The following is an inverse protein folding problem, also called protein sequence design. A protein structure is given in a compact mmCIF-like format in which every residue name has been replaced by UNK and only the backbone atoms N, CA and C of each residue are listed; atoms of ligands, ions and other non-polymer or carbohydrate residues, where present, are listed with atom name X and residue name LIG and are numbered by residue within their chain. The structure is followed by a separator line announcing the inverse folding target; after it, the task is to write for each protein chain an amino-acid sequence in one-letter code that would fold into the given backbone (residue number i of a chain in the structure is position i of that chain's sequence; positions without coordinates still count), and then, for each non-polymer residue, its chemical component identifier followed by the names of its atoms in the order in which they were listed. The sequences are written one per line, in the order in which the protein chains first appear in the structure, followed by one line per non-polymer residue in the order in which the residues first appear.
data_IF_919473279337
#
_entry.id   IF_919473279337
#
_cell.length_a   1.000
_cell.length_b   1.000
_cell.length_c   1.000
_cell.angle_alpha   90.00
_cell.angle_beta   90.00
_cell.angle_gamma   90.00
#
_symmetry.space_group_name_H-M   'P 1'
#
loop_
_entity.id
_entity.type
_entity.pdbx_description
1 polymer ?
#
# COMPACT_ATOMS: atom_id res chain seq x y z
N UNK A 1 97.76 -9.11 -9.42
CA UNK A 1 98.28 -8.88 -8.06
C UNK A 1 97.45 -7.53 -7.07
N UNK A 2 96.61 -7.53 -6.40
CA UNK A 2 96.33 -6.78 -5.46
C UNK A 2 95.24 -6.00 -5.86
N UNK A 3 94.05 -5.20 -4.99
CA UNK A 3 93.27 -6.06 -3.66
C UNK A 3 91.84 -5.56 -3.39
N UNK A 4 90.67 -6.06 -3.00
CA UNK A 4 89.69 -5.51 -2.36
C UNK A 4 89.00 -4.09 -2.76
N UNK A 5 87.59 -4.65 -2.71
CA UNK A 5 86.64 -3.72 -2.43
C UNK A 5 85.48 -4.45 -2.28
N UNK A 6 84.61 -3.92 -1.35
CA UNK A 6 82.78 -5.00 -1.47
C UNK A 6 82.07 -3.44 -1.20
N UNK A 7 81.43 -3.32 -1.90
CA UNK A 7 80.37 -2.43 -1.23
C UNK A 7 79.01 -2.98 -1.94
N UNK A 8 77.58 -3.44 -1.25
CA UNK A 8 76.54 -3.70 -1.07
C UNK A 8 75.46 -2.74 -1.22
N UNK A 9 74.55 -2.59 -1.75
CA UNK A 9 73.38 -2.32 -2.05
C UNK A 9 72.11 -2.93 -2.13
N UNK A 10 71.38 -2.80 -1.27
CA UNK A 10 69.92 -3.24 -0.98
C UNK A 10 69.06 -2.90 -2.26
N UNK A 11 68.29 -4.37 -2.49
CA UNK A 11 67.15 -4.85 -3.74
C UNK A 11 65.47 -4.11 -2.51
N UNK A 12 65.53 -2.67 -2.99
CA UNK A 12 64.20 -1.67 -1.90
C UNK A 12 62.83 -2.32 -3.35
N UNK A 13 62.52 -3.19 -3.04
CA UNK A 13 60.76 -3.48 -3.44
C UNK A 13 59.66 -2.27 -3.09
N UNK A 14 59.05 -2.31 -3.89
CA UNK A 14 57.49 -0.85 -3.70
C UNK A 14 56.76 -2.11 -3.05
N UNK A 15 56.31 -1.25 -1.75
CA UNK A 15 54.89 -1.67 -1.07
C UNK A 15 53.59 -1.82 -1.98
N UNK A 16 52.93 -2.29 -2.73
CA UNK A 16 51.56 -2.04 -3.34
C UNK A 16 50.95 -2.14 -1.85
N UNK A 17 50.20 -0.99 -1.35
CA UNK A 17 48.97 -1.26 -0.54
C UNK A 17 48.05 -0.97 -0.87
N UNK A 18 47.59 -2.22 -0.68
CA UNK A 18 45.94 -2.92 -1.49
C UNK A 18 45.39 -2.36 0.16
N UNK A 19 44.66 -1.03 -0.26
CA UNK A 19 43.56 -1.09 0.93
C UNK A 19 42.36 -2.60 0.86
N UNK A 20 41.94 -2.82 1.75
CA UNK A 20 40.67 -3.70 2.17
C UNK A 20 39.46 -3.12 1.58
N UNK A 21 39.06 -3.56 0.65
CA UNK A 21 37.36 -3.33 -0.11
C UNK A 21 36.41 -3.73 1.47
N UNK A 22 36.15 -3.59 2.53
CA UNK A 22 34.95 -3.80 2.98
C UNK A 22 33.78 -4.31 2.08
N UNK A 23 34.15 -5.69 2.22
CA UNK A 23 32.78 -6.06 1.34
C UNK A 23 31.90 -6.39 3.35
N UNK A 24 30.78 -5.43 2.98
CA UNK A 24 29.65 -5.52 3.75
C UNK A 24 29.25 -7.39 3.85
N UNK A 25 30.06 -8.50 4.32
CA UNK A 25 29.33 -9.66 4.59
C UNK A 25 27.73 -9.17 4.80
N UNK A 26 26.50 -8.72 4.07
CA UNK A 26 25.44 -9.11 4.68
C UNK A 26 25.57 -10.47 4.79
N UNK A 27 25.48 -11.30 6.28
CA UNK A 27 24.98 -12.56 6.27
C UNK A 27 23.31 -12.74 6.15
N UNK A 28 23.61 -13.31 4.96
CA UNK A 28 21.81 -13.62 4.33
C UNK A 28 21.57 -14.50 5.62
N UNK A 29 20.10 -14.01 6.27
CA UNK A 29 19.26 -14.93 7.12
C UNK A 29 18.57 -15.95 5.70
N UNK A 30 18.85 -17.15 6.98
CA UNK A 30 18.71 -18.56 5.57
C UNK A 30 17.27 -18.32 5.14
N UNK A 31 17.02 -18.07 3.81
CA UNK A 31 15.73 -18.12 3.37
C UNK A 31 14.74 -19.36 3.52
N UNK A 32 13.93 -19.37 4.80
CA UNK A 32 13.00 -19.95 4.39
C UNK A 32 12.60 -20.06 2.83
N UNK A 33 12.95 -20.98 2.34
CA UNK A 33 12.03 -21.44 0.99
C UNK A 33 10.52 -20.79 1.02
N UNK A 34 10.40 -19.81 0.73
CA UNK A 34 9.34 -19.39 0.95
C UNK A 34 7.97 -20.30 -0.85
N UNK A 35 7.61 -20.72 -0.51
CA UNK A 35 6.53 -21.72 -1.18
C UNK A 35 5.67 -20.58 -2.41
N UNK A 36 6.60 -20.44 -3.61
CA UNK A 36 6.17 -19.87 -4.51
C UNK A 36 4.77 -19.89 -5.01
N UNK A 37 3.89 -19.54 -5.17
CA UNK A 37 2.51 -19.50 -5.27
C UNK A 37 2.31 -19.02 -6.84
N UNK A 38 2.46 -20.14 -8.03
CA UNK A 38 2.45 -20.40 -9.08
C UNK A 38 1.43 -20.60 -9.98
N UNK A 39 0.20 -20.08 -10.40
CA UNK A 39 -1.39 -20.06 -11.52
C UNK A 39 -0.81 -20.26 -12.23
N UNK A 40 -1.61 -21.59 -13.20
CA UNK A 40 -1.93 -21.72 -14.72
C UNK A 40 -2.34 -20.23 -15.28
N UNK A 41 -3.50 -19.55 -14.67
CA UNK A 41 -4.17 -19.05 -15.51
C UNK A 41 -4.50 -17.85 -13.60
N UNK A 42 -4.97 -16.41 -14.28
CA UNK A 42 -5.69 -15.85 -13.48
C UNK A 42 -7.43 -15.71 -13.76
N UNK A 43 -7.80 -16.48 -14.22
CA UNK A 43 -8.76 -16.94 -13.75
C UNK A 43 -9.75 -17.00 -12.56
N UNK A 44 -11.43 -16.60 -12.46
CA UNK A 44 -12.25 -16.58 -11.36
C UNK A 44 -11.82 -17.84 -10.32
N UNK A 45 -12.14 -19.11 -11.33
CA UNK A 45 -12.30 -20.10 -10.74
C UNK A 45 -11.15 -20.67 -9.96
N UNK A 46 -9.62 -20.30 -10.59
CA UNK A 46 -8.52 -20.80 -9.94
C UNK A 46 -8.05 -19.57 -9.15
N UNK A 47 -8.30 -19.03 -9.09
CA UNK A 47 -7.86 -17.50 -8.05
C UNK A 47 -8.58 -18.08 -6.84
N UNK A 48 -9.87 -17.85 -6.62
CA UNK A 48 -10.88 -18.13 -5.45
C UNK A 48 -10.46 -19.54 -5.05
N UNK A 49 -10.29 -20.79 -5.59
CA UNK A 49 -10.09 -21.77 -5.23
C UNK A 49 -8.69 -22.22 -4.49
N UNK A 50 -7.42 -21.19 -5.41
CA UNK A 50 -6.55 -21.31 -4.55
C UNK A 50 -6.24 -20.38 -3.55
N UNK A 51 -6.88 -19.46 -3.41
CA UNK A 51 -6.49 -18.74 -2.32
C UNK A 51 -8.25 -18.13 -0.90
N UNK A 52 -9.09 -18.95 -1.25
CA UNK A 52 -10.32 -18.53 -0.53
C UNK A 52 -11.25 -20.15 -0.27
N UNK A 53 -10.28 -21.32 -0.46
CA UNK A 53 -10.30 -23.01 -0.85
C UNK A 53 -11.36 -23.93 0.08
N UNK A 54 -11.95 -23.16 0.72
CA UNK A 54 -13.21 -23.94 1.57
C UNK A 54 -14.12 -22.86 1.18
N UNK A 55 -15.33 -24.42 1.82
CA UNK A 55 -16.97 -24.27 1.49
C UNK A 55 -17.35 -22.87 0.92
N UNK A 56 -16.96 -23.19 -0.46
CA UNK A 56 -17.59 -21.76 -1.48
C UNK A 56 -18.83 -22.72 -1.96
N UNK A 57 -19.53 -21.31 -1.36
CA UNK A 57 -20.97 -22.16 -2.44
C UNK A 57 -21.55 -21.28 -3.47
N UNK A 58 -22.84 -21.48 -4.29
CA UNK A 58 -23.57 -20.70 -4.92
C UNK A 58 -24.35 -19.77 -4.42
N UNK A 59 -24.42 -18.14 -4.68
CA UNK A 59 -25.19 -17.59 -3.73
C UNK A 59 -25.80 -16.61 -4.92
N UNK A 60 -27.00 -15.83 -5.22
CA UNK A 60 -27.31 -15.11 -6.08
C UNK A 60 -27.72 -14.00 -6.01
N UNK A 61 -27.45 -12.91 -6.62
CA UNK A 61 -27.28 -11.84 -6.10
C UNK A 61 -27.75 -10.58 -7.62
N UNK A 62 -28.66 -10.78 -7.72
CA UNK A 62 -29.19 -10.10 -8.90
C UNK A 62 -28.63 -8.43 -9.41
N UNK A 63 -28.26 -7.84 -8.66
CA UNK A 63 -27.19 -6.60 -8.93
C UNK A 63 -25.85 -7.23 -9.78
N UNK A 64 -25.32 -8.51 -9.05
CA UNK A 64 -23.83 -8.62 -9.51
C UNK A 64 -23.93 -9.61 -10.84
N UNK A 65 -25.08 -10.30 -11.31
CA UNK A 65 -25.82 -11.05 -12.19
C UNK A 65 -26.43 -10.36 -13.34
N UNK A 66 -26.44 -9.20 -13.06
CA UNK A 66 -27.02 -7.73 -14.16
C UNK A 66 -25.86 -7.42 -14.38
N UNK A 67 -24.78 -7.48 -13.98
CA UNK A 67 -23.29 -6.48 -14.21
C UNK A 67 -22.54 -7.70 -15.02
N UNK A 68 -23.00 -9.39 -14.97
CA UNK A 68 -22.17 -10.40 -15.05
C UNK A 68 -21.06 -10.18 -13.92
N UNK A 69 -20.55 -9.77 -12.98
CA UNK A 69 -20.03 -9.72 -11.91
C UNK A 69 -19.57 -11.61 -11.73
N UNK A 70 -18.27 -11.52 -11.49
CA UNK A 70 -17.84 -12.90 -11.17
C UNK A 70 -17.63 -12.92 -9.87
N UNK A 71 -18.64 -14.06 -8.87
CA UNK A 71 -18.76 -13.97 -7.22
C UNK A 71 -19.19 -15.27 -6.94
N UNK A 72 -18.93 -15.53 -5.40
CA UNK A 72 -19.25 -16.67 -4.97
C UNK A 72 -19.65 -16.46 -3.00
N UNK A 73 -20.66 -17.15 -2.75
CA UNK A 73 -20.68 -17.29 -1.29
C UNK A 73 -19.57 -17.40 -0.64
N UNK A 74 -19.22 -16.75 0.70
CA UNK A 74 -18.03 -16.65 1.38
C UNK A 74 -18.56 -16.79 2.59
N UNK A 75 -18.33 -17.66 3.68
CA UNK A 75 -18.57 -17.40 5.66
C UNK A 75 -17.33 -17.24 6.00
N UNK A 76 -16.98 -16.36 6.72
CA UNK A 76 -16.19 -15.57 7.83
C UNK A 76 -16.17 -16.63 8.85
N UNK A 77 -14.88 -16.59 9.67
CA UNK A 77 -15.10 -17.19 10.95
C UNK A 77 -16.31 -16.60 12.03
N UNK A 78 -16.54 -15.75 11.64
CA UNK A 78 -17.63 -14.71 12.80
C UNK A 78 -19.15 -14.95 12.03
N UNK A 79 -19.34 -16.34 11.38
CA UNK A 79 -20.63 -16.08 11.02
C UNK A 79 -21.30 -15.50 9.92
N UNK A 80 -20.77 -14.47 9.72
CA UNK A 80 -20.99 -13.49 8.74
C UNK A 80 -21.11 -13.80 7.28
N UNK A 81 -21.79 -13.76 6.61
CA UNK A 81 -21.98 -14.02 4.93
C UNK A 81 -21.32 -13.10 4.28
N UNK A 82 -20.59 -13.39 3.52
CA UNK A 82 -20.25 -12.24 2.77
C UNK A 82 -20.23 -13.22 0.88
N UNK A 83 -19.97 -12.08 -0.11
CA UNK A 83 -19.37 -12.27 -1.31
C UNK A 83 -18.54 -11.44 -1.84
N UNK A 84 -17.65 -12.96 -2.27
CA UNK A 84 -16.43 -12.93 -2.58
C UNK A 84 -16.77 -12.35 -4.30
N UNK A 85 -16.24 -10.59 -4.28
CA UNK A 85 -16.26 -10.39 -5.84
C UNK A 85 -14.89 -10.65 -6.33
N UNK A 86 -14.95 -10.88 -7.34
CA UNK A 86 -13.49 -10.68 -8.45
C UNK A 86 -13.42 -9.91 -9.40
N UNK A 87 -12.21 -8.72 -9.11
CA UNK A 87 -11.85 -7.84 -9.60
C UNK A 87 -11.18 -8.88 -10.99
N UNK A 88 -11.40 -8.28 -12.47
CA UNK A 88 -10.47 -9.49 -13.53
C UNK A 88 -9.19 -8.84 -13.61
N UNK A 89 -8.28 -9.45 -13.84
CA UNK A 89 -7.06 -9.20 -13.54
C UNK A 89 -6.41 -7.75 -14.68
N UNK A 90 -5.97 -6.98 -14.52
CA UNK A 90 -5.15 -5.52 -15.34
C UNK A 90 -3.95 -5.44 -15.61
N UNK A 91 -3.09 -5.60 -16.48
CA UNK A 91 -1.68 -5.34 -16.67
C UNK A 91 -1.36 -3.72 -16.57
N UNK A 92 -0.34 -3.74 -16.13
CA UNK A 92 0.63 -2.72 -15.80
C UNK A 92 2.19 -2.58 -15.54
N UNK A 93 2.70 -1.99 -15.93
CA UNK A 93 4.18 -2.05 -15.64
C UNK A 93 4.68 -1.45 -14.37
N UNK A 94 5.71 -2.08 -14.03
CA UNK A 94 6.50 -1.68 -12.88
C UNK A 94 7.20 -0.70 -12.86
N UNK A 95 7.84 0.09 -12.24
CA UNK A 95 9.06 1.11 -12.74
C UNK A 95 10.59 0.45 -12.73
N UNK A 96 10.73 -0.89 -13.39
CA UNK A 96 11.08 -1.37 -14.31
C UNK A 96 11.16 -1.59 -15.33
N UNK A 97 10.00 -1.30 -16.09
CA UNK A 97 9.13 -1.88 -16.93
C UNK A 97 9.06 -2.92 -17.19
N UNK A 98 8.92 -4.07 -16.00
CA UNK A 98 8.71 -5.35 -16.50
C UNK A 98 7.05 -5.55 -16.14
N UNK A 99 6.36 -6.39 -16.91
CA UNK A 99 4.45 -6.64 -17.21
C UNK A 99 4.20 -7.11 -15.57
N UNK A 100 3.45 -6.71 -15.25
CA UNK A 100 2.63 -7.19 -14.33
C UNK A 100 1.45 -7.13 -14.22
N UNK A 101 0.59 -8.56 -13.24
CA UNK A 101 -0.88 -8.41 -13.57
C UNK A 101 -1.66 -8.25 -11.93
N UNK A 102 -2.36 -7.11 -11.56
CA UNK A 102 -3.06 -7.18 -10.55
C UNK A 102 -4.35 -7.17 -10.99
N UNK A 103 -4.86 -7.83 -9.57
CA UNK A 103 -6.17 -8.35 -9.71
C UNK A 103 -6.53 -8.20 -8.30
N UNK A 104 -8.17 -8.13 -7.78
CA UNK A 104 -8.70 -8.07 -6.38
C UNK A 104 -9.54 -9.15 -6.41
N UNK A 105 -9.52 -9.82 -4.60
CA UNK A 105 -11.03 -10.10 -4.10
C UNK A 105 -11.57 -9.33 -3.09
N UNK A 106 -12.73 -8.96 -3.48
CA UNK A 106 -13.16 -8.34 -2.14
C UNK A 106 -14.56 -8.94 -1.80
N UNK A 107 -14.83 -8.37 -0.85
CA UNK A 107 -15.12 -9.22 0.22
C UNK A 107 -16.41 -7.84 0.99
N UNK A 108 -17.69 -8.09 0.92
CA UNK A 108 -18.99 -7.53 0.64
C UNK A 108 -19.96 -8.28 1.47
N UNK A 109 -20.46 -7.51 2.77
CA UNK A 109 -21.53 -7.98 3.68
C UNK A 109 -22.91 -8.40 2.46
N UNK A 110 -23.62 -9.61 2.47
CA UNK A 110 -24.46 -9.79 2.33
C UNK A 110 -26.04 -10.49 2.84
N UNK A 111 -27.13 -9.73 2.11
CA UNK A 111 -28.00 -10.25 3.13
C UNK A 111 -29.04 -11.24 1.91
N UNK A 112 -28.37 -12.66 2.73
CA UNK A 112 -29.09 -13.54 1.44
C UNK A 112 -30.50 -13.89 2.02
N UNK A 113 -31.22 -13.40 2.45
CA UNK A 113 -32.86 -13.57 2.20
C UNK A 113 -33.41 -12.46 1.35
N UNK A 114 -32.70 -11.53 1.37
CA UNK A 114 -33.29 -10.27 0.20
C UNK A 114 -32.28 -10.45 -1.07
N UNK A 115 -31.36 -10.95 -0.80
CA UNK A 115 -30.93 -11.80 -1.88
C UNK A 115 -29.25 -10.33 -2.35
N UNK A 116 -29.41 -9.69 -1.99
CA UNK A 116 -28.91 -8.32 -2.07
C UNK A 116 -27.47 -8.23 -1.53
N UNK A 117 -26.11 -6.94 -2.47
CA UNK A 117 -25.48 -6.75 -1.06
C UNK A 117 -26.18 -5.24 0.21
N UNK A 118 -25.34 -5.64 1.34
CA UNK A 118 -25.79 -5.04 2.32
C UNK A 118 -25.19 -3.93 2.57
N UNK A 119 -25.49 -2.85 1.74
CA UNK A 119 -24.89 -1.35 1.65
C UNK A 119 -25.39 -0.62 3.35
N UNK A 120 -24.11 0.09 4.01
CA UNK A 120 -24.73 0.28 5.23
C UNK A 120 -23.76 1.66 5.84
N UNK A 121 -23.88 2.15 6.83
CA UNK A 121 -23.19 3.45 7.28
C UNK A 121 -21.97 2.70 8.20
N UNK A 122 -22.09 1.56 9.05
CA UNK A 122 -21.64 0.70 9.56
C UNK A 122 -20.25 -0.51 8.83
N UNK A 123 -21.35 -0.99 7.47
CA UNK A 123 -21.11 -1.48 6.90
C UNK A 123 -19.14 -1.10 6.16
N UNK A 124 -18.45 -2.13 5.73
CA UNK A 124 -17.48 -2.20 5.25
C UNK A 124 -17.05 -3.01 4.48
N UNK A 125 -16.46 -2.86 2.82
CA UNK A 125 -15.94 -3.79 2.31
C UNK A 125 -14.12 -3.81 2.04
N UNK A 126 -13.87 -5.01 2.40
CA UNK A 126 -12.55 -5.23 2.25
C UNK A 126 -11.84 -5.91 1.31
N UNK A 127 -10.98 -5.65 0.28
CA UNK A 127 -10.54 -5.69 -0.88
C UNK A 127 -9.02 -6.41 -0.91
N UNK A 128 -8.66 -7.82 -0.67
CA UNK A 128 -7.22 -8.51 -0.70
C UNK A 128 -6.50 -8.12 -2.58
N UNK A 129 -5.98 -7.75 -2.46
CA UNK A 129 -4.86 -7.30 -3.66
C UNK A 129 -4.08 -8.26 -3.92
N UNK A 130 -3.52 -8.48 -5.26
CA UNK A 130 -2.35 -9.52 -5.58
C UNK A 130 -1.73 -9.00 -6.73
N UNK A 131 -0.48 -9.47 -6.82
CA UNK A 131 0.48 -8.62 -7.98
C UNK A 131 0.73 -9.88 -8.28
N UNK A 132 0.43 -10.40 -10.04
CA UNK A 132 1.64 -11.23 -10.30
C UNK A 132 2.55 -10.95 -11.50
N UNK A 133 3.50 -11.68 -11.86
CA UNK A 133 4.23 -11.70 -12.83
C UNK A 133 4.28 -13.13 -13.76
N UNK A 134 4.20 -13.33 -14.83
CA UNK A 134 4.20 -14.25 -16.19
C UNK A 134 6.04 -14.87 -15.90
N UNK A 135 5.89 -15.79 -15.79
CA UNK A 135 7.47 -16.58 -15.94
C UNK A 135 7.13 -17.49 -16.79
N UNK A 136 8.86 -18.04 -16.90
CA UNK A 136 9.11 -18.24 -18.42
C UNK A 136 8.18 -19.78 -19.27
N UNK A 137 7.51 -20.79 -17.85
CA UNK A 137 6.63 -21.27 -18.11
C UNK A 137 5.27 -21.13 -18.52
N UNK A 138 5.18 -19.51 -18.92
CA UNK A 138 4.15 -18.67 -19.49
C UNK A 138 2.82 -18.85 -17.90
N UNK A 139 2.92 -19.18 -16.92
CA UNK A 139 2.43 -19.24 -15.73
C UNK A 139 2.44 -18.02 -14.62
N UNK A 140 1.89 -17.92 -13.93
CA UNK A 140 1.44 -16.46 -13.21
C UNK A 140 1.84 -17.08 -11.73
N UNK A 141 3.21 -16.04 -11.28
CA UNK A 141 4.36 -16.24 -10.63
C UNK A 141 3.40 -15.15 -9.29
N UNK A 142 2.76 -15.30 -8.02
CA UNK A 142 2.25 -14.15 -7.28
C UNK A 142 3.50 -13.57 -6.37
N UNK A 143 3.56 -12.67 -6.95
CA UNK A 143 4.85 -11.33 -6.62
C UNK A 143 4.56 -10.81 -5.09
N UNK A 144 3.59 -10.17 -4.60
CA UNK A 144 2.96 -9.64 -3.81
C UNK A 144 1.85 -9.84 -3.71
N UNK A 145 1.07 -9.42 -2.32
CA UNK A 145 -0.47 -9.28 -2.11
C UNK A 145 -0.52 -8.29 -0.73
N UNK A 146 -1.64 -8.17 -1.03
CA UNK A 146 -1.94 -7.30 0.85
C UNK A 146 -3.45 -8.09 1.04
N UNK A 147 -3.40 -8.38 2.21
CA UNK A 147 -4.81 -8.78 2.87
C UNK A 147 -5.21 -8.71 4.38
N UNK A 148 -6.01 -8.96 4.46
CA UNK A 148 -6.51 -8.21 6.57
C UNK A 148 -6.59 -7.10 6.58
N UNK A 149 -5.91 -6.93 7.97
CA UNK A 149 -5.73 -5.48 8.26
C UNK A 149 -4.86 -4.47 7.23
N UNK A 150 -4.13 -5.03 6.60
CA UNK A 150 -3.08 -4.37 5.24
C UNK A 150 -4.31 -3.72 3.94
N UNK A 151 -5.83 -4.42 4.51
CA UNK A 151 -6.81 -4.64 3.12
C UNK A 151 -7.19 -3.01 2.56
N UNK A 152 -7.58 -3.15 1.46
CA UNK A 152 -8.01 -1.80 0.85
C UNK A 152 -9.41 -1.66 1.40
N UNK A 153 -10.03 -0.72 2.30
CA UNK A 153 -11.31 -1.13 2.54
C UNK A 153 -12.19 0.22 2.23
N UNK A 154 -12.94 -0.13 1.56
CA UNK A 154 -14.37 0.67 1.42
C UNK A 154 -15.65 0.68 2.19
N UNK A 155 -16.08 2.12 2.61
CA UNK A 155 -16.71 2.48 3.44
C UNK A 155 -18.33 1.79 3.64
N UNK A 156 -18.47 0.88 2.94
CA UNK A 156 -19.77 0.06 2.80
C UNK A 156 -20.93 0.88 2.38
N UNK A 157 -20.89 2.16 2.27
CA UNK A 157 -21.92 2.72 1.94
C UNK A 157 -23.31 2.90 0.58
N UNK A 158 -22.46 2.69 -0.78
CA UNK A 158 -22.27 2.05 -1.95
C UNK A 158 -21.19 0.59 -2.42
N UNK A 159 -20.82 0.38 -3.86
CA UNK A 159 -19.71 -0.41 -4.22
C UNK A 159 -18.61 0.60 -4.59
N UNK A 160 -17.55 0.70 -2.99
CA UNK A 160 -16.85 1.31 -2.94
C UNK A 160 -15.21 0.01 -2.78
N UNK A 161 -15.30 -1.08 -3.54
CA UNK A 161 -14.58 -2.09 -3.58
C UNK A 161 -13.26 -1.46 -4.30
N UNK A 162 -12.62 -1.88 -4.42
CA UNK A 162 -10.94 -1.50 -4.71
C UNK A 162 -11.22 -2.43 -5.81
N UNK A 163 -11.18 -2.11 -7.45
CA UNK A 163 -11.18 -2.63 -8.33
C UNK A 163 -10.29 -2.71 -9.18
N UNK A 164 -9.60 -3.69 -9.72
CA UNK A 164 -7.89 -3.26 -10.26
C UNK A 164 -7.83 -2.25 -10.73
N UNK A 165 -8.57 -1.41 -11.88
CA UNK A 165 -8.73 -0.38 -12.25
C UNK A 165 -8.74 1.15 -11.84
N UNK A 166 -9.71 0.88 -10.31
CA UNK A 166 -9.59 1.79 -9.66
C UNK A 166 -7.93 2.25 -8.88
N UNK A 167 -7.44 1.08 -8.20
CA UNK A 167 -5.97 1.19 -7.72
C UNK A 167 -4.82 1.84 -8.90
N UNK A 168 -5.29 1.23 -10.22
CA UNK A 168 -4.36 1.58 -11.26
C UNK A 168 -4.37 2.83 -11.96
N UNK A 169 -5.30 3.44 -11.86
CA UNK A 169 -5.67 4.82 -12.19
C UNK A 169 -4.62 6.09 -11.12
N UNK A 170 -4.47 5.73 -9.63
CA UNK A 170 -3.69 6.29 -8.46
C UNK A 170 -2.14 5.69 -8.47
N UNK A 171 -1.96 5.08 -9.71
CA UNK A 171 -0.49 4.54 -9.77
C UNK A 171 0.29 5.70 -10.11
N UNK A 172 1.20 6.53 -8.96
CA UNK A 172 2.43 7.11 -9.47
C UNK A 172 3.80 6.92 -9.27
N UNK A 173 4.73 7.13 -9.46
CA UNK A 173 6.00 7.39 -9.04
C UNK A 173 6.03 7.66 -7.45
N UNK A 174 6.43 6.70 -6.61
CA UNK A 174 6.40 7.43 -5.36
C UNK A 174 8.00 7.20 -4.42
N UNK A 175 8.78 6.60 -5.53
CA UNK A 175 9.99 7.01 -5.29
C UNK A 175 11.26 6.52 -6.75
N UNK A 176 12.52 6.64 -6.57
CA UNK A 176 13.14 6.58 -7.97
C UNK A 176 12.66 5.69 -8.41
N UNK A 177 12.91 4.75 -8.07
CA UNK A 177 12.37 3.24 -8.57
C UNK A 177 11.11 2.22 -8.31
N UNK A 178 9.93 3.01 -7.47
CA UNK A 178 9.31 2.64 -6.78
C UNK A 178 7.78 3.26 -7.43
N UNK A 179 6.94 2.58 -7.78
CA UNK A 179 5.64 3.57 -7.88
C UNK A 179 4.70 2.57 -7.06
N UNK A 180 3.78 3.50 -6.51
CA UNK A 180 2.65 3.25 -5.76
C UNK A 180 1.21 3.30 -5.81
N UNK A 181 0.50 3.49 -5.37
CA UNK A 181 -0.69 3.85 -5.24
C UNK A 181 -0.92 4.76 -4.16
N UNK A 182 -1.31 6.05 -4.36
CA UNK A 182 -1.44 7.68 -3.70
C UNK A 182 -2.54 7.65 -3.98
N UNK A 183 -3.73 8.10 -2.62
CA UNK A 183 -5.26 7.95 -2.84
C UNK A 183 -5.31 9.22 -1.31
N UNK A 184 -6.73 9.88 -1.50
CA UNK A 184 -7.20 10.73 -0.46
C UNK A 184 -8.67 9.68 -0.14
N UNK A 185 -9.34 9.46 1.45
CA UNK A 185 -9.78 8.96 1.57
C UNK A 185 -11.05 9.87 2.61
N UNK A 186 -11.76 10.37 2.17
CA UNK A 186 -12.74 10.96 3.00
C UNK A 186 -13.52 10.24 3.85
N UNK A 187 -13.57 10.89 5.02
CA UNK A 187 -14.19 9.98 6.31
C UNK A 187 -14.85 11.28 7.12
N UNK A 188 -16.36 10.99 7.18
CA UNK A 188 -17.42 11.93 7.46
C UNK A 188 -18.11 11.26 9.07
N UNK A 189 -17.97 12.04 9.82
CA UNK A 189 -18.65 11.33 11.38
C UNK A 189 -19.40 12.36 12.21
N UNK A 190 -20.90 12.46 12.39
CA UNK A 190 -21.40 13.27 13.44
C UNK A 190 -21.01 14.85 13.18
N UNK A 191 -21.00 15.11 11.52
CA UNK A 191 -20.48 16.22 11.06
C UNK A 191 -19.05 16.86 11.47
N UNK A 192 -18.43 16.08 11.70
CA UNK A 192 -16.82 16.53 10.66
C UNK A 192 -16.47 15.86 9.92
N UNK A 193 -15.93 16.09 8.76
CA UNK A 193 -15.23 15.51 8.11
C UNK A 193 -13.54 15.69 8.25
N UNK A 194 -13.07 14.81 7.55
CA UNK A 194 -11.88 14.53 7.36
C UNK A 194 -10.90 13.93 6.02
N UNK A 195 -9.95 14.54 5.64
CA UNK A 195 -9.36 13.74 4.40
C UNK A 195 -8.00 13.52 4.71
N UNK A 196 -8.17 11.88 4.56
CA UNK A 196 -6.69 11.13 4.90
C UNK A 196 -6.00 11.30 3.70
N UNK A 197 -5.06 11.22 3.89
CA UNK A 197 -3.55 10.76 2.30
C UNK A 197 -2.92 9.28 2.97
N UNK A 198 -3.13 8.77 2.08
CA UNK A 198 -2.16 7.02 1.69
C UNK A 198 -1.86 7.21 0.81
N UNK A 199 -0.59 6.45 1.19
CA UNK A 199 0.66 5.51 0.13
C UNK A 199 0.73 4.01 0.20
N UNK A 200 -0.12 3.33 -0.69
CA UNK A 200 1.12 1.71 -1.05
C UNK A 200 1.82 1.96 -2.02
N UNK A 201 3.51 1.66 -1.36
CA UNK A 201 4.28 1.34 -2.66
C UNK A 201 4.10 -0.13 -2.70
N UNK A 202 3.85 0.07 -4.19
CA UNK A 202 4.12 -1.77 -4.68
C UNK A 202 5.38 -2.09 -5.04
N UNK A 203 6.25 -2.16 -4.11
CA UNK A 203 7.94 -2.51 -4.30
C UNK A 203 8.10 -3.84 -4.42
N UNK A 204 7.49 -4.60 -4.97
CA UNK A 204 7.30 -6.54 -4.61
C UNK A 204 7.86 -6.60 -3.62
N UNK A 205 7.23 -6.13 -2.72
CA UNK A 205 7.81 -7.16 -1.25
C UNK A 205 7.16 -8.20 -0.99
N UNK A 206 7.03 -9.30 -0.35
CA UNK A 206 6.04 -10.32 0.13
C UNK A 206 4.93 -9.56 0.21
N UNK A 207 4.46 -8.55 1.13
CA UNK A 207 3.52 -8.02 1.15
C UNK A 207 3.40 -6.40 1.06
N UNK A 208 2.43 -6.23 1.00
CA UNK A 208 2.20 -4.74 1.00
C UNK A 208 0.83 -3.95 1.73
N UNK A 209 0.84 -2.63 1.97
CA UNK A 209 -0.31 -2.05 2.72
C UNK A 209 0.00 -0.59 2.09
N UNK A 210 -1.16 -0.54 2.40
CA UNK A 210 -1.71 1.56 2.88
C UNK A 210 -1.01 1.84 4.14
N UNK A 211 -0.16 3.12 3.60
CA UNK A 211 0.26 3.33 4.81
C UNK A 211 -0.01 4.99 4.94
N UNK A 212 -0.90 5.35 6.11
CA UNK A 212 -1.15 6.67 6.13
C UNK A 212 -0.27 7.86 6.53
N UNK A 213 -0.39 8.74 5.59
CA UNK A 213 0.43 9.86 6.03
C UNK A 213 0.39 11.08 6.54
N UNK A 214 -1.01 11.66 6.66
CA UNK A 214 -1.32 12.53 7.60
C UNK A 214 -2.94 12.99 7.07
N UNK A 215 -3.42 13.91 7.66
CA UNK A 215 -4.89 14.34 7.62
C UNK A 215 -4.82 15.54 6.81
N UNK A 216 -5.01 15.50 5.93
CA UNK A 216 -4.92 16.79 5.00
C UNK A 216 -6.28 18.08 5.02
N UNK A 217 -7.49 17.32 4.82
CA UNK A 217 -8.44 18.02 5.34
C UNK A 217 -9.15 18.01 6.73
N UNK A 218 -10.22 18.95 7.35
CA UNK A 218 -10.46 18.31 8.42
C UNK A 218 -11.35 19.82 8.99
N UNK A 219 -12.77 19.31 9.06
CA UNK A 219 -13.37 20.32 9.27
C UNK A 219 -14.87 20.35 9.98
N UNK A 220 -15.16 20.50 11.18
CA UNK A 220 -17.03 20.69 11.83
C UNK A 220 -17.79 21.61 10.92
N UNK A 221 -17.96 21.70 10.07
CA UNK A 221 -19.27 22.92 9.55
C UNK A 221 -20.24 22.04 9.60
N UNK A 222 -20.43 20.79 9.76
CA UNK A 222 -22.08 20.01 9.21
C UNK A 222 -22.36 19.69 10.78
N UNK A 223 -21.72 20.50 12.10
CA UNK A 223 -21.90 19.85 13.35
C UNK A 223 -22.70 20.79 13.64
N UNK A 224 -23.06 22.21 13.38
CA UNK A 224 -23.90 23.02 14.08
C UNK A 224 -23.18 24.16 15.19
N UNK A 225 -21.72 23.57 15.94
CA UNK A 225 -21.08 24.58 16.63
C UNK A 225 -21.16 25.59 15.98
N UNK A 226 -21.49 26.76 16.78
CA UNK A 226 -21.27 27.93 16.71
C UNK A 226 -19.19 28.91 16.35
N UNK A 227 -18.65 27.39 16.76
CA UNK A 227 -17.46 27.72 16.72
C UNK A 227 -16.75 26.54 15.47
N UNK A 228 -17.19 27.36 14.55
CA UNK A 228 -16.76 26.71 12.86
C UNK A 228 -15.35 26.37 13.24
N UNK A 229 -14.54 25.44 12.85
CA UNK A 229 -12.90 25.79 12.10
C UNK A 229 -13.06 24.41 10.53
N UNK A 230 -12.03 24.76 10.04
CA UNK A 230 -11.60 24.25 8.69
C UNK A 230 -9.95 24.27 8.25
N UNK A 231 -9.57 23.35 8.03
CA UNK A 231 -7.91 23.37 7.28
C UNK A 231 -8.26 22.56 6.20
N UNK A 232 -7.29 22.43 5.25
CA UNK A 232 -6.83 21.90 4.24
C UNK A 232 -5.36 21.88 3.99
N UNK A 233 -5.01 20.72 3.29
CA UNK A 233 -3.29 20.83 3.36
C UNK A 233 -3.35 19.93 1.44
N UNK A 234 -1.87 20.49 1.40
CA UNK A 234 -1.86 20.39 -0.21
C UNK A 234 0.21 19.80 -0.08
N UNK A 235 0.01 18.32 -0.53
CA UNK A 235 0.69 17.47 -0.26
C UNK A 235 1.40 17.76 -1.91
N UNK A 236 3.14 17.82 -1.82
CA UNK A 236 3.88 17.33 -3.24
C UNK A 236 5.11 16.53 -2.45
N UNK A 237 5.30 15.57 -3.72
CA UNK A 237 6.56 15.25 -3.70
C UNK A 237 8.19 15.41 -3.30
N UNK A 238 8.96 15.07 -2.96
CA UNK A 238 10.51 16.06 -2.84
C UNK A 238 10.89 15.15 -3.34
N UNK A 239 12.22 15.42 -3.66
CA UNK A 239 13.36 14.99 -4.61
C UNK A 239 14.05 14.19 -3.53
N UNK A 240 13.82 14.35 -2.60
CA UNK A 240 14.60 13.44 -1.33
C UNK A 240 14.49 12.09 -1.00
N UNK A 241 14.96 11.30 -0.47
CA UNK A 241 14.65 9.94 -0.95
C UNK A 241 15.04 9.15 0.64
N UNK A 242 13.99 8.65 1.22
CA UNK A 242 14.36 8.11 2.40
C UNK A 242 14.06 6.41 2.56
N UNK A 243 14.69 5.23 2.64
CA UNK A 243 13.96 4.29 2.73
C UNK A 243 13.95 3.78 1.02
N UNK A 244 14.01 4.37 -0.08
CA UNK A 244 13.88 4.39 -1.60
C UNK A 244 12.49 5.25 -1.82
N UNK A 245 12.11 5.52 -1.15
CA UNK A 245 10.69 6.43 -0.92
C UNK A 245 11.28 7.63 -1.35
N UNK A 246 10.06 8.62 -2.05
CA UNK A 246 10.57 9.91 -2.02
C UNK A 246 9.71 10.65 -0.35
N UNK A 247 10.55 11.85 -0.33
CA UNK A 247 10.04 12.77 1.04
C UNK A 247 8.79 13.36 0.95
N UNK A 248 7.59 13.88 1.72
CA UNK A 248 6.53 14.77 1.40
C UNK A 248 6.42 15.66 1.90
N UNK A 249 6.15 16.89 1.15
CA UNK A 249 5.58 18.49 2.10
C UNK A 249 4.18 18.44 1.69
N UNK A 250 4.00 18.76 2.88
CA UNK A 250 2.32 19.16 3.19
C UNK A 250 2.34 20.60 3.78
N UNK A 251 1.43 21.36 2.89
CA UNK A 251 1.38 22.78 3.17
C UNK A 251 -0.41 22.96 3.88
N UNK A 252 -0.17 23.66 5.22
CA UNK A 252 -1.65 23.49 5.29
C UNK A 252 -2.02 25.16 5.66
N UNK A 253 -3.17 25.27 5.48
CA UNK A 253 -3.95 26.51 5.74
C UNK A 253 -5.65 26.34 6.30
N UNK A 254 -5.56 27.32 7.20
CA UNK A 254 -6.97 27.56 7.81
C UNK A 254 -6.98 27.59 9.11
N UNK A 255 -7.70 26.79 9.96
CA UNK A 255 -8.08 27.29 11.02
C UNK A 255 -8.40 25.97 11.74
N UNK A 256 -7.53 25.63 12.91
CA UNK A 256 -7.61 24.43 13.99
C UNK A 256 -8.48 24.79 15.45
N UNK A 257 -9.22 23.64 15.86
CA UNK A 257 -9.72 24.16 17.23
C UNK A 257 -8.55 23.39 18.23
N UNK A 258 -7.76 24.15 19.32
CA UNK A 258 -7.08 23.66 20.11
C UNK A 258 -7.41 23.52 21.31
N UNK A 259 -7.86 22.76 21.77
CA UNK A 259 -8.30 21.53 23.31
C UNK A 259 -7.16 22.90 24.11
N UNK A 260 -7.74 23.14 25.06
CA UNK A 260 -7.00 23.20 26.40
C UNK A 260 -7.93 23.59 28.17
N UNK A 261 -7.10 23.13 29.48
CA UNK A 261 -7.98 23.38 30.46
C UNK A 261 -9.15 24.00 30.48
N UNK A 262 -9.32 25.21 29.67
CA UNK A 262 -9.65 26.15 29.98
C UNK A 262 -11.08 26.56 28.44
N UNK A 263 -10.83 25.29 28.23
CA UNK A 263 -12.25 25.29 26.53
C UNK A 263 -11.28 25.05 25.72
N UNK A 264 -11.69 25.72 24.23
CA UNK A 264 -11.47 25.85 23.41
C UNK A 264 -11.29 27.25 22.53
N UNK A 265 -10.29 27.31 21.34
CA UNK A 265 -9.53 28.38 20.72
C UNK A 265 -9.48 28.08 19.30
N UNK A 266 -10.27 28.68 18.54
CA UNK A 266 -10.02 28.83 16.77
C UNK A 266 -8.36 29.54 16.76
N UNK A 267 -7.79 28.61 16.26
CA UNK A 267 -6.25 29.61 15.86
C UNK A 267 -5.83 29.12 14.34
N UNK A 268 -5.35 30.08 13.63
CA UNK A 268 -4.74 30.00 12.33
C UNK A 268 -4.04 28.51 12.01
N UNK A 269 -4.07 27.86 10.91
CA UNK A 269 -3.37 26.86 10.53
C UNK A 269 -2.62 27.36 9.31
N UNK A 270 -0.96 27.44 9.78
CA UNK A 270 -0.45 28.29 8.83
C UNK A 270 0.93 27.36 8.70
N UNK A 271 1.41 25.91 8.27
CA UNK A 271 2.29 25.31 8.66
C UNK A 271 2.71 24.15 7.36
N UNK A 272 3.78 24.30 7.81
CA UNK A 272 4.76 23.41 6.44
C UNK A 272 5.11 21.81 7.33
N UNK A 273 5.10 20.85 7.39
CA UNK A 273 5.27 19.56 7.64
C UNK A 273 5.86 18.92 6.65
N UNK A 274 6.87 17.82 7.04
CA UNK A 274 8.25 17.19 6.15
C UNK A 274 7.65 15.87 6.65
N UNK A 275 7.75 14.83 5.41
CA UNK A 275 7.61 13.63 6.17
C UNK A 275 8.13 12.89 5.28
N UNK A 276 8.91 11.53 5.92
CA UNK A 276 10.04 11.29 5.53
C UNK A 276 9.89 9.30 6.24
N UNK A 277 9.93 8.17 4.90
CA UNK A 277 9.89 7.17 5.38
C UNK A 277 10.57 6.39 6.42
N UNK A 278 10.28 5.80 7.04
CA UNK A 278 10.55 4.79 8.03
C UNK A 278 10.48 3.33 7.94
N UNK A 279 11.44 2.73 7.49
CA UNK A 279 11.49 1.25 6.81
C UNK A 279 11.25 0.48 8.21
N UNK A 280 11.81 0.56 9.55
CA UNK A 280 11.70 -0.13 10.49
C UNK A 280 9.88 0.00 11.34
N UNK A 281 9.71 1.12 11.12
CA UNK A 281 7.89 1.38 11.46
C UNK A 281 6.70 1.35 10.46
N UNK A 282 7.34 1.04 9.24
CA UNK A 282 6.55 0.90 8.04
C UNK A 282 5.88 1.95 8.27
N UNK A 283 6.30 3.56 7.78
CA UNK A 283 5.46 4.64 8.33
C UNK A 283 5.80 6.02 7.71
N UNK A 284 5.53 6.72 7.30
CA UNK A 284 5.88 8.18 7.41
C UNK A 284 5.86 8.50 8.86
N UNK A 285 6.85 9.47 8.73
CA UNK A 285 6.70 10.00 10.09
C UNK A 285 7.80 11.74 9.72
N UNK A 286 6.52 12.33 10.22
CA UNK A 286 6.91 13.82 10.18
C UNK A 286 8.54 14.29 11.20
N UNK A 287 9.42 15.23 10.05
CA UNK A 287 10.25 15.47 10.49
C UNK A 287 10.12 16.85 10.66
N UNK A 288 11.00 17.35 12.00
CA UNK A 288 11.38 19.34 11.99
C UNK A 288 11.89 19.31 11.39
#
# INVERSE_FOLDING_TARGET
MKTTIFFGYLLCAPLMMITPVYAENRASSPVIAKKTIILKDLNFKTVITTFYGNQLKHIVIPELDKTKTQYVRYQEKNDQIKALIYGEPVAYLNSSKQQRFLLTVSRVVVDEENKKINYCFACSSYSDVYIFKKNTNQQFELVSKATDEDAWVGMGMNDDTYNPNRILSNLVNVGPNIKGVVETVDVSRQGYSSKILYIAPMNELVTFKMIEIAVLDSDNEATGDDKVWGYHGKYKFLNSVHNGLYDLEIKYTGTERLYSQTGSKIMPKKETHIYQYDDKKQSYIRVQ
#
